data_IF_788136910618
#
_entry.id   IF_788136910618
#
_cell.length_a   1.000
_cell.length_b   1.000
_cell.length_c   1.000
_cell.angle_alpha   90.00
_cell.angle_beta   90.00
_cell.angle_gamma   90.00
#
_symmetry.space_group_name_H-M   'P 1'
#
loop_
_entity.id
_entity.type
_entity.pdbx_description
1 polymer ?
#
# COMPACT_ATOMS: atom_id res chain seq x y z
N UNK A 1 9.35 9.41 -9.63
CA UNK A 1 8.07 9.05 -8.86
C UNK A 1 8.68 7.66 -7.90
N UNK A 2 7.94 7.29 -7.35
CA UNK A 2 7.86 5.90 -6.45
C UNK A 2 6.45 4.75 -6.52
N UNK A 3 6.76 3.77 -6.46
CA UNK A 3 5.20 3.05 -7.22
C UNK A 3 5.45 2.27 -5.77
N UNK A 4 4.18 2.29 -4.79
CA UNK A 4 3.32 1.80 -3.65
C UNK A 4 3.93 0.16 -3.59
N UNK A 5 3.39 -0.30 -4.97
CA UNK A 5 2.65 -1.43 -5.35
C UNK A 5 3.24 -2.78 -6.45
N UNK A 6 3.94 -2.93 -6.22
CA UNK A 6 4.28 -3.79 -7.51
C UNK A 6 4.24 -4.95 -6.53
N UNK A 7 3.27 -5.78 -7.58
CA UNK A 7 3.77 -7.65 -7.40
C UNK A 7 4.93 -8.75 -7.54
N UNK A 8 5.29 -9.46 -7.20
CA UNK A 8 5.90 -10.51 -7.52
C UNK A 8 4.90 -11.70 -7.77
N UNK A 9 4.70 -12.28 -8.94
CA UNK A 9 4.48 -13.82 -9.07
C UNK A 9 4.97 -14.53 -9.56
N UNK A 10 4.82 -15.82 -9.16
CA UNK A 10 5.60 -17.35 -9.51
C UNK A 10 5.67 -16.95 -11.18
N UNK A 11 6.56 -17.99 -11.30
CA UNK A 11 7.17 -18.12 -12.88
C UNK A 11 8.60 -17.10 -13.36
N UNK A 12 8.04 -16.67 -14.86
CA UNK A 12 9.42 -16.38 -15.29
C UNK A 12 9.07 -15.31 -15.14
N UNK A 13 10.65 -14.40 -14.42
CA UNK A 13 10.31 -13.04 -14.34
C UNK A 13 11.37 -12.18 -15.24
N UNK A 14 11.62 -10.87 -15.42
CA UNK A 14 12.06 -10.03 -15.96
C UNK A 14 13.45 -10.19 -14.89
N UNK A 15 14.76 -9.90 -15.28
CA UNK A 15 15.86 -9.24 -14.73
C UNK A 15 15.97 -8.33 -14.40
N UNK A 16 16.54 -8.18 -12.81
CA UNK A 16 16.17 -6.39 -12.09
C UNK A 16 16.75 -5.43 -13.10
N UNK A 17 17.92 -5.65 -13.78
CA UNK A 17 18.06 -4.57 -14.49
C UNK A 17 16.85 -4.50 -15.91
N UNK A 18 16.09 -5.64 -16.32
CA UNK A 18 15.13 -5.41 -17.52
C UNK A 18 14.25 -4.38 -17.05
N UNK A 19 13.63 -5.11 -15.55
CA UNK A 19 12.71 -4.54 -14.63
C UNK A 19 12.98 -2.62 -14.27
N UNK A 20 14.44 -2.53 -14.10
CA UNK A 20 14.68 -1.06 -14.08
C UNK A 20 14.25 -0.50 -15.40
N UNK A 21 14.82 -0.76 -16.12
CA UNK A 21 14.72 -0.50 -17.68
C UNK A 21 13.27 -0.14 -18.10
N UNK A 22 12.27 -0.60 -17.64
CA UNK A 22 10.97 -0.63 -17.92
C UNK A 22 10.13 0.23 -16.75
N UNK A 23 10.69 0.17 -15.53
CA UNK A 23 10.27 1.38 -14.47
C UNK A 23 11.01 2.46 -14.86
N UNK A 24 12.18 2.90 -15.07
CA UNK A 24 12.58 4.47 -15.26
C UNK A 24 11.58 5.09 -16.97
N UNK A 25 11.33 3.79 -17.69
CA UNK A 25 10.51 4.41 -18.67
C UNK A 25 9.44 4.82 -18.66
N UNK A 26 8.55 4.63 -17.68
CA UNK A 26 7.83 4.86 -17.06
C UNK A 26 7.59 6.00 -16.22
N UNK A 27 8.99 6.48 -15.55
CA UNK A 27 9.37 7.70 -14.86
C UNK A 27 9.39 7.10 -13.28
N UNK A 28 9.26 6.02 -13.22
CA UNK A 28 9.67 5.12 -11.73
C UNK A 28 10.66 4.54 -11.30
N UNK A 29 11.50 5.24 -10.52
CA UNK A 29 12.47 5.61 -9.70
C UNK A 29 13.13 4.62 -8.20
N UNK A 30 11.42 4.06 -7.90
CA UNK A 30 11.79 3.15 -6.77
C UNK A 30 10.39 2.72 -6.14
N UNK A 31 10.36 2.18 -5.66
CA UNK A 31 9.35 1.62 -5.14
C UNK A 31 9.21 0.26 -3.88
N UNK A 32 8.17 0.19 -3.88
CA UNK A 32 7.81 -1.83 -3.02
C UNK A 32 7.38 -2.59 -3.84
N UNK A 33 8.40 -3.29 -3.92
CA UNK A 33 8.22 -4.93 -4.90
C UNK A 33 7.69 -5.75 -3.59
N UNK A 34 6.72 -6.09 -3.46
CA UNK A 34 5.40 -7.26 -3.39
C UNK A 34 5.57 -8.83 -2.77
N UNK A 35 6.47 -9.45 -2.82
CA UNK A 35 6.84 -10.83 -2.32
C UNK A 35 6.48 -11.96 -2.98
N UNK A 36 6.25 -12.71 -3.61
CA UNK A 36 4.86 -13.78 -3.69
C UNK A 36 4.26 -14.10 -2.88
N UNK A 37 3.19 -14.72 -3.33
CA UNK A 37 2.01 -14.83 -2.34
C UNK A 37 2.16 -15.98 -1.16
N UNK A 38 1.56 -16.29 -0.23
CA UNK A 38 1.53 -17.20 0.57
C UNK A 38 0.36 -18.53 -0.16
N UNK A 39 1.07 -19.84 0.00
CA UNK A 39 0.08 -20.90 -0.61
C UNK A 39 -0.95 -20.85 -0.03
N UNK A 40 -1.73 -20.25 1.36
CA UNK A 40 -3.04 -20.32 1.35
C UNK A 40 -3.76 -19.04 0.75
N UNK A 41 -3.02 -18.15 -0.33
CA UNK A 41 -3.67 -17.40 -0.95
C UNK A 41 -3.83 -18.32 -2.66
N UNK A 42 -2.92 -18.62 -3.22
CA UNK A 42 -2.84 -19.64 -4.29
C UNK A 42 -1.69 -20.68 -4.22
N UNK A 43 -2.24 -21.83 -4.89
CA UNK A 43 -1.26 -23.04 -5.08
C UNK A 43 -0.80 -23.14 -6.31
N UNK A 44 0.71 -22.79 -6.97
CA UNK A 44 1.42 -22.92 -8.10
C UNK A 44 2.02 -24.29 -8.02
N UNK A 45 2.19 -25.03 -9.08
CA UNK A 45 2.77 -26.09 -9.42
C UNK A 45 4.85 -25.92 -10.14
N UNK A 46 5.26 -26.41 -9.22
CA UNK A 46 6.90 -25.90 -9.61
C UNK A 46 7.37 -25.42 -8.74
N UNK A 47 6.51 -24.40 -8.31
CA UNK A 47 7.33 -23.40 -7.36
C UNK A 47 7.25 -24.11 -5.77
N UNK A 48 8.41 -23.38 -5.41
CA UNK A 48 8.95 -22.85 -3.87
C UNK A 48 8.34 -21.55 -3.28
N UNK A 49 7.13 -22.24 -2.46
CA UNK A 49 6.19 -21.27 -1.43
C UNK A 49 6.37 -21.49 -0.28
N UNK A 50 7.45 -22.56 0.29
CA UNK A 50 7.56 -22.03 1.40
C UNK A 50 7.97 -20.13 1.80
N UNK A 51 7.61 -20.04 2.90
CA UNK A 51 8.15 -18.46 3.09
C UNK A 51 9.48 -17.81 3.48
N UNK A 52 10.45 -19.22 3.79
CA UNK A 52 11.59 -18.76 3.29
C UNK A 52 12.44 -18.35 2.18
N UNK A 53 11.95 -19.18 1.25
CA UNK A 53 12.41 -19.43 0.10
C UNK A 53 11.71 -17.76 -1.46
N UNK A 54 10.22 -17.79 -0.50
CA UNK A 54 9.84 -16.28 -0.93
C UNK A 54 10.55 -15.18 -0.31
N UNK A 55 10.74 -15.58 0.93
CA UNK A 55 11.41 -14.08 1.78
C UNK A 55 12.68 -14.02 0.89
N UNK A 56 13.76 -14.87 0.67
CA UNK A 56 14.96 -14.55 0.04
C UNK A 56 14.99 -14.28 -1.61
N UNK A 57 13.48 -14.96 -2.28
CA UNK A 57 13.07 -14.38 -3.81
C UNK A 57 12.72 -12.55 -4.16
N UNK A 58 12.23 -12.35 -2.57
CA UNK A 58 11.79 -10.76 -3.48
C UNK A 58 13.38 -10.42 -2.89
N UNK A 59 14.08 -10.42 -1.58
CA UNK A 59 15.69 -9.76 -1.24
C UNK A 59 16.21 -10.11 -2.11
N UNK A 60 16.44 -10.78 -2.94
CA UNK A 60 17.78 -11.04 -3.84
C UNK A 60 16.77 -10.08 -5.34
N UNK A 61 15.75 -10.03 -5.44
CA UNK A 61 15.20 -9.46 -6.46
C UNK A 61 15.70 -7.84 -6.37
N UNK A 62 15.11 -7.27 -5.28
CA UNK A 62 15.60 -5.98 -4.75
C UNK A 62 16.69 -5.35 -4.44
N UNK A 63 17.91 -6.48 -4.32
CA UNK A 63 19.25 -6.52 -3.79
C UNK A 63 19.52 -6.21 -5.50
N UNK A 64 18.94 -6.76 -6.96
CA UNK A 64 19.50 -6.41 -7.85
C UNK A 64 19.06 -4.99 -8.54
N UNK A 65 17.63 -4.92 -7.91
CA UNK A 65 17.01 -3.20 -8.43
C UNK A 65 17.16 -2.39 -7.41
N UNK A 66 18.40 -1.52 -7.27
CA UNK A 66 18.44 -0.72 -6.25
C UNK A 66 17.06 0.47 -6.65
N UNK A 67 16.77 1.40 -5.51
CA UNK A 67 15.58 1.99 -5.51
C UNK A 67 14.34 0.92 -4.80
N UNK A 68 14.14 0.03 -5.59
CA UNK A 68 13.30 -0.78 -4.54
C UNK A 68 13.30 -1.50 -3.46
N UNK A 69 12.38 -1.63 -2.69
CA UNK A 69 12.18 -1.78 -1.29
C UNK A 69 11.68 -3.16 -1.09
N UNK A 70 11.71 -4.50 -0.59
CA UNK A 70 11.93 -5.48 -0.51
C UNK A 70 10.29 -5.62 0.92
N UNK A 71 9.22 -6.37 0.08
CA UNK A 71 8.05 -5.90 0.88
C UNK A 71 7.81 -7.77 1.33
N UNK A 72 7.51 -8.33 2.35
CA UNK A 72 7.38 -9.66 2.55
C UNK A 72 5.99 -10.17 3.07
N UNK A 73 5.10 -10.65 1.91
CA UNK A 73 3.88 -10.84 2.00
C UNK A 73 3.71 -12.02 3.17
N UNK A 74 3.02 -11.86 4.08
CA UNK A 74 2.93 -12.97 5.42
C UNK A 74 1.50 -13.50 5.19
N UNK A 75 1.03 -15.02 5.41
CA UNK A 75 0.28 -15.33 6.29
C UNK A 75 0.31 -14.81 7.68
N UNK A 76 -0.67 -13.99 8.09
CA UNK A 76 -0.75 -13.54 9.51
C UNK A 76 -1.37 -14.80 10.27
N UNK A 77 -2.26 -15.85 9.62
CA UNK A 77 -2.56 -17.11 10.33
C UNK A 77 -1.21 -18.34 10.93
N UNK A 78 -0.40 -18.21 9.87
CA UNK A 78 0.16 -19.10 9.97
C UNK A 78 1.04 -19.82 11.46
N UNK A 79 0.90 -20.83 11.89
CA UNK A 79 1.40 -21.05 13.15
C UNK A 79 3.03 -20.72 13.34
N UNK A 80 3.59 -19.72 12.51
CA UNK A 80 5.18 -19.41 12.56
C UNK A 80 5.35 -18.49 12.14
N UNK A 81 3.96 -17.48 11.84
CA UNK A 81 4.15 -16.10 12.02
C UNK A 81 5.21 -15.04 12.20
N UNK A 82 4.73 -15.42 13.47
CA UNK A 82 5.77 -14.23 14.33
C UNK A 82 7.59 -14.49 13.74
N UNK A 83 7.75 -15.74 14.24
CA UNK A 83 9.02 -16.08 13.35
C UNK A 83 9.17 -15.40 12.24
N UNK A 84 8.13 -15.67 10.91
CA UNK A 84 8.14 -14.88 10.39
C UNK A 84 8.75 -13.36 10.18
N UNK A 85 8.30 -12.92 11.02
CA UNK A 85 8.15 -11.42 10.81
C UNK A 85 9.59 -11.30 11.46
N UNK A 86 9.98 -11.70 12.62
CA UNK A 86 11.40 -11.59 12.93
C UNK A 86 12.60 -11.97 12.04
N UNK A 87 11.98 -13.40 11.45
CA UNK A 87 13.52 -13.16 10.31
C UNK A 87 13.26 -12.29 9.15
N UNK A 88 12.41 -11.59 8.58
CA UNK A 88 11.61 -10.80 7.81
C UNK A 88 12.68 -9.73 7.88
N UNK A 89 12.45 -9.27 8.90
CA UNK A 89 12.78 -8.04 9.74
C UNK A 89 14.70 -7.92 10.05
N UNK A 90 15.13 -9.01 10.12
CA UNK A 90 16.77 -9.25 10.63
C UNK A 90 17.15 -9.60 8.92
N UNK A 91 16.19 -10.11 8.50
CA UNK A 91 16.68 -10.10 6.88
C UNK A 91 16.97 -8.74 6.32
N UNK A 92 16.45 -7.51 6.25
CA UNK A 92 16.50 -6.23 5.94
C UNK A 92 15.17 -6.19 5.14
N UNK A 93 13.62 -6.72 5.58
CA UNK A 93 13.00 -6.31 4.28
C UNK A 93 12.03 -4.70 4.86
N UNK A 94 11.64 -4.37 3.85
CA UNK A 94 11.07 -2.93 4.03
C UNK A 94 9.73 -2.91 5.06
N UNK A 95 9.18 -3.64 4.84
CA UNK A 95 7.47 -4.06 5.19
C UNK A 95 6.85 -5.19 4.68
N UNK A 96 5.64 -5.08 5.21
CA UNK A 96 4.71 -6.56 5.04
C UNK A 96 3.82 -6.34 4.14
N UNK A 97 3.20 -7.50 3.67
CA UNK A 97 1.86 -6.86 2.71
C UNK A 97 1.07 -8.36 3.40
N UNK A 98 -0.09 -8.02 3.91
CA UNK A 98 -1.20 -9.46 3.89
C UNK A 98 -2.36 -9.07 2.82
N UNK A 99 -2.89 -9.97 2.10
CA UNK A 99 -4.50 -9.96 1.57
C UNK A 99 -5.34 -10.77 2.37
N UNK A 100 -6.85 -10.83 3.01
CA UNK A 100 -7.40 -11.16 3.69
C UNK A 100 -8.34 -11.84 2.63
N UNK A 101 -8.17 -13.30 1.98
CA UNK A 101 -8.72 -14.17 1.41
C UNK A 101 -9.77 -15.33 2.01
N UNK A 102 -9.43 -15.66 3.26
CA UNK A 102 -9.80 -16.73 3.98
C UNK A 102 -10.10 -16.35 5.42
N UNK A 103 -9.78 -14.96 5.74
CA UNK A 103 -9.94 -15.23 7.62
C UNK A 103 -10.10 -13.79 7.67
N UNK A 104 -11.01 -13.01 8.66
CA UNK A 104 -10.98 -11.43 8.69
C UNK A 104 -10.11 -10.85 8.94
N UNK A 105 -9.75 -9.76 8.63
CA UNK A 105 -8.50 -8.92 9.46
C UNK A 105 -8.25 -8.73 11.17
N UNK A 106 -8.99 -9.31 11.49
CA UNK A 106 -8.94 -9.25 13.27
C UNK A 106 -8.25 -10.47 13.45
N UNK A 107 -8.55 -11.38 13.27
CA UNK A 107 -7.82 -12.74 13.30
C UNK A 107 -5.89 -12.70 13.01
N UNK A 108 -5.38 -11.80 12.66
CA UNK A 108 -4.14 -11.38 12.21
C UNK A 108 -3.30 -10.43 13.53
N UNK A 109 -4.44 -10.01 14.52
CA UNK A 109 -4.07 -8.99 15.75
C UNK A 109 -2.70 -9.03 16.14
N UNK A 110 -2.59 -10.28 16.31
CA UNK A 110 -0.97 -10.82 17.25
C UNK A 110 0.69 -10.52 16.17
N UNK A 111 0.26 -10.85 14.83
CA UNK A 111 1.47 -10.69 13.94
C UNK A 111 1.52 -9.46 13.62
N UNK A 112 -0.13 -8.05 13.32
CA UNK A 112 0.31 -7.09 12.91
C UNK A 112 0.77 -6.29 14.63
N UNK A 113 0.68 -6.77 15.46
CA UNK A 113 1.34 -6.01 17.16
C UNK A 113 3.03 -6.32 16.55
N UNK A 114 3.12 -7.40 16.16
CA UNK A 114 4.80 -7.89 15.90
C UNK A 114 5.13 -6.84 15.30
N UNK A 115 4.27 -6.63 14.11
CA UNK A 115 4.71 -6.00 12.88
C UNK A 115 4.91 -4.90 13.38
N UNK A 116 4.03 -4.07 14.01
CA UNK A 116 4.15 -2.92 14.46
C UNK A 116 5.23 -2.73 15.31
N UNK A 117 5.73 -3.63 16.46
CA UNK A 117 7.04 -3.50 17.16
C UNK A 117 8.07 -3.19 16.67
N UNK A 118 8.24 -4.02 15.39
CA UNK A 118 9.66 -3.56 14.35
C UNK A 118 9.66 -2.28 13.76
N UNK A 119 8.25 -1.39 13.95
CA UNK A 119 8.45 -0.07 13.35
C UNK A 119 8.41 -0.35 11.86
N UNK A 120 8.21 -1.41 11.12
CA UNK A 120 8.27 -1.41 9.52
C UNK A 120 6.58 -1.57 9.27
N UNK A 121 6.41 -0.64 8.46
CA UNK A 121 4.42 -0.34 7.73
C UNK A 121 4.16 -2.01 7.04
N UNK A 122 2.58 -1.46 7.20
CA UNK A 122 2.11 -3.03 6.64
C UNK A 122 1.07 -2.80 5.57
N UNK A 123 1.10 -3.07 4.81
CA UNK A 123 0.26 -3.23 3.18
C UNK A 123 -0.65 -3.70 3.56
N UNK A 124 -1.94 -3.34 3.47
CA UNK A 124 -3.44 -4.44 3.25
C UNK A 124 -3.93 -4.57 1.64
N UNK A 125 -4.35 -5.10 1.04
CA UNK A 125 -5.36 -5.28 -0.11
C UNK A 125 -6.70 -4.88 0.41
N UNK A 126 -7.53 -4.14 -0.12
CA UNK A 126 -8.69 -3.63 0.50
C UNK A 126 -9.52 -3.03 -1.17
N UNK A 127 -10.91 -3.51 -0.41
CA UNK A 127 -11.64 -3.21 -2.30
C UNK A 127 -12.21 -4.90 -2.31
N UNK A 128 -12.39 -4.93 -3.62
CA UNK A 128 -12.97 -6.21 -4.32
C UNK A 128 -11.89 -7.02 -4.48
N UNK A 129 -11.54 -8.02 -3.56
CA UNK A 129 -10.76 -9.33 -3.97
C UNK A 129 -10.76 -10.00 -5.23
N UNK A 130 -10.56 -10.13 -6.33
CA UNK A 130 -10.50 -10.58 -7.59
C UNK A 130 -9.87 -12.12 -8.12
N UNK A 131 -10.69 -12.98 -7.00
CA UNK A 131 -10.08 -14.35 -6.96
C UNK A 131 -11.18 -15.66 -7.02
N UNK A 132 -11.50 -15.97 -7.04
CA UNK A 132 -12.18 -17.49 -7.50
C UNK A 132 -13.04 -17.63 -6.24
N UNK A 133 -12.84 -17.46 -5.28
CA UNK A 133 -13.17 -17.34 -3.39
C UNK A 133 -14.49 -15.85 -3.23
N UNK A 134 -15.41 -16.20 -2.64
CA UNK A 134 -15.89 -15.42 -1.91
C UNK A 134 -15.63 -14.28 -0.86
N UNK A 135 -14.14 -13.99 -0.91
CA UNK A 135 -13.16 -13.08 -0.22
C UNK A 135 -13.65 -11.79 0.47
N UNK A 136 -14.45 -11.22 -0.77
CA UNK A 136 -14.05 -9.53 -0.86
C UNK A 136 -14.86 -9.20 0.64
N UNK A 137 -15.85 -9.61 1.22
CA UNK A 137 -16.54 -9.39 2.36
C UNK A 137 -15.47 -9.31 3.37
N UNK A 138 -14.28 -9.85 3.41
CA UNK A 138 -12.81 -9.85 4.52
C UNK A 138 -12.27 -8.52 4.13
N UNK A 139 -12.30 -7.67 2.72
CA UNK A 139 -11.21 -6.72 2.96
C UNK A 139 -12.10 -5.05 2.50
N UNK A 140 -13.48 -4.94 3.27
CA UNK A 140 -14.14 -4.04 3.75
C UNK A 140 -13.51 -3.16 4.58
N UNK A 141 -13.25 -1.87 4.21
CA UNK A 141 -12.54 -0.96 5.27
C UNK A 141 -12.67 -0.48 6.52
N UNK A 142 -13.95 -1.00 7.05
CA UNK A 142 -14.56 -0.99 8.21
C UNK A 142 -14.38 -2.51 9.12
N UNK A 143 -13.80 -3.32 8.14
CA UNK A 143 -13.41 -4.48 8.80
C UNK A 143 -11.52 -4.52 9.43
N UNK A 144 -11.05 -3.01 8.99
CA UNK A 144 -9.56 -2.93 9.98
C UNK A 144 -9.26 -1.84 10.66
N UNK A 145 -10.99 -1.53 11.44
CA UNK A 145 -11.18 -0.66 12.44
C UNK A 145 -10.37 -0.33 13.65
N UNK A 146 -10.39 -1.90 13.95
CA UNK A 146 -9.47 -2.12 15.16
C UNK A 146 -8.39 -2.01 15.08
N UNK A 147 -7.70 -1.96 14.02
CA UNK A 147 -5.71 -1.68 14.09
C UNK A 147 -5.64 -0.45 14.70
N UNK A 148 -7.34 0.82 14.63
CA UNK A 148 -6.40 2.06 15.72
C UNK A 148 -5.90 1.70 16.73
N UNK A 149 -6.30 0.44 17.57
CA UNK A 149 -5.40 0.15 18.81
C UNK A 149 -3.81 -0.36 18.67
N UNK A 150 -3.53 -0.80 17.48
CA UNK A 150 -2.43 -1.09 17.47
C UNK A 150 -1.65 -0.16 17.60
N UNK A 151 -0.92 0.08 18.53
CA UNK A 151 0.02 1.23 18.81
C UNK A 151 1.08 1.07 17.68
N UNK A 152 1.83 2.58 17.32
CA UNK A 152 2.95 2.47 16.36
C UNK A 152 2.74 1.76 14.83
N UNK A 153 1.88 1.52 14.69
CA UNK A 153 1.73 0.75 13.16
C UNK A 153 1.09 1.69 11.94
N UNK A 154 2.04 1.73 11.13
CA UNK A 154 1.55 2.43 10.07
C UNK A 154 1.32 1.59 9.10
N UNK A 155 0.21 1.83 8.46
CA UNK A 155 -0.36 0.72 7.57
C UNK A 155 -1.22 1.43 6.16
N UNK A 156 -1.91 0.66 5.40
CA UNK A 156 -2.37 1.31 3.89
C UNK A 156 -2.99 -0.07 3.73
N UNK A 157 -4.17 1.31 3.30
CA UNK A 157 -5.43 0.04 2.85
C UNK A 157 -5.51 0.25 0.97
N UNK A 158 -5.28 -0.41 0.32
CA UNK A 158 -4.95 -0.71 -1.41
C UNK A 158 -6.11 -0.48 -2.11
N UNK A 159 -6.32 0.26 -3.05
CA UNK A 159 -7.12 0.32 -4.38
C UNK A 159 -7.78 1.58 -3.81
N UNK A 160 -7.89 2.18 -3.18
CA UNK A 160 -8.56 3.24 -2.50
C UNK A 160 -9.93 2.54 -2.21
N UNK A 161 -9.99 0.87 -1.73
CA UNK A 161 -10.75 0.33 -1.24
C UNK A 161 -12.60 -0.06 -2.01
N UNK A 162 -12.38 -0.02 -3.65
CA UNK A 162 -13.38 -0.14 -4.30
C UNK A 162 -13.99 -1.44 -4.04
N UNK A 163 -15.53 -1.15 -4.34
CA UNK A 163 -15.82 0.25 -4.20
C UNK A 163 -16.38 0.92 -3.13
N UNK A 164 -16.31 0.68 -1.82
CA UNK A 164 -16.14 0.91 -0.28
C UNK A 164 -15.48 2.49 0.02
N UNK A 165 -15.08 3.45 -1.07
CA UNK A 165 -14.57 4.09 -1.09
C UNK A 165 -14.91 5.11 -0.13
N UNK A 166 -16.04 5.68 0.01
CA UNK A 166 -16.53 6.33 0.96
C UNK A 166 -16.92 5.42 2.62
N UNK A 167 -16.59 4.14 2.82
CA UNK A 167 -16.47 4.11 3.89
C UNK A 167 -15.06 4.28 4.32
N UNK A 168 -13.99 3.80 3.48
CA UNK A 168 -12.63 4.49 3.76
C UNK A 168 -12.01 5.72 4.19
N UNK A 169 -13.08 6.23 3.27
CA UNK A 169 -12.69 7.87 3.84
C UNK A 169 -13.18 7.93 5.49
N UNK A 170 -14.33 7.87 5.69
CA UNK A 170 -15.18 7.46 6.90
C UNK A 170 -14.12 6.76 7.92
N UNK A 171 -13.36 5.71 7.74
CA UNK A 171 -12.30 5.52 8.56
C UNK A 171 -11.21 5.69 8.74
N UNK A 172 -10.94 6.61 7.84
CA UNK A 172 -9.81 7.49 7.83
C UNK A 172 -9.66 9.02 8.83
N UNK A 173 -11.15 9.34 8.07
CA UNK A 173 -11.55 10.38 9.45
C UNK A 173 -11.27 10.10 11.03
N UNK A 174 -11.76 9.09 11.28
CA UNK A 174 -12.18 8.42 12.73
C UNK A 174 -10.43 8.33 13.29
N UNK A 175 -9.65 7.88 12.54
CA UNK A 175 -8.42 7.49 12.86
C UNK A 175 -7.68 8.99 13.04
N UNK A 176 -7.91 9.66 11.72
CA UNK A 176 -7.41 10.99 11.88
C UNK A 176 -7.95 12.06 12.99
N UNK A 177 -8.89 11.98 13.31
CA UNK A 177 -9.43 12.52 14.32
C UNK A 177 -8.94 12.04 16.33
N UNK A 178 -8.91 11.00 16.43
CA UNK A 178 -8.33 10.06 17.42
C UNK A 178 -6.57 10.66 17.25
N UNK A 179 -6.12 10.58 16.06
CA UNK A 179 -4.70 11.12 16.30
C UNK A 179 -4.35 12.66 16.55
N UNK A 180 -5.33 13.44 16.01
CA UNK A 180 -5.23 14.50 16.96
C UNK A 180 -5.75 14.84 18.51
N UNK A 181 -6.71 13.97 18.92
CA UNK A 181 -6.78 14.17 20.38
C UNK A 181 -6.06 13.18 21.17
N UNK A 182 -5.09 12.49 20.55
CA UNK A 182 -4.65 11.22 21.34
C UNK A 182 -3.43 11.00 20.79
N UNK A 183 -2.34 11.84 20.19
CA UNK A 183 -1.47 11.40 19.15
C UNK A 183 -0.09 10.35 19.74
N UNK A 184 -0.21 10.13 21.32
CA UNK A 184 0.80 9.10 21.33
C UNK A 184 0.34 7.78 20.91
N UNK A 185 1.12 7.40 20.48
CA UNK A 185 1.54 5.70 20.19
C UNK A 185 0.42 5.09 19.14
N UNK A 186 -0.39 5.67 18.46
CA UNK A 186 -1.67 5.57 17.90
C UNK A 186 -1.12 5.03 16.71
N UNK A 187 -2.10 4.39 15.78
CA UNK A 187 -1.65 3.69 14.24
C UNK A 187 -1.77 4.83 13.28
N UNK A 188 -1.18 4.82 12.34
CA UNK A 188 -1.24 5.48 11.33
C UNK A 188 -1.64 5.15 10.01
N UNK A 189 -2.59 5.02 9.11
CA UNK A 189 -3.91 4.84 8.31
C UNK A 189 -3.28 5.67 7.18
N UNK A 190 -2.58 5.44 5.82
CA UNK A 190 -2.72 6.09 4.21
C UNK A 190 -2.79 5.33 3.59
N UNK A 191 -3.52 5.94 2.74
CA UNK A 191 -4.44 5.82 1.34
C UNK A 191 -3.37 5.19 0.62
N UNK A 192 -3.74 3.97 -0.27
CA UNK A 192 -3.32 3.78 -1.51
C UNK A 192 -4.01 3.73 -2.40
N UNK A 193 -3.61 4.62 -3.86
CA UNK A 193 -4.36 4.58 -4.57
C UNK A 193 -3.89 3.89 -5.93
N UNK A 194 -3.19 2.93 -5.42
CA UNK A 194 -3.03 2.31 -6.89
C UNK A 194 -4.33 1.54 -7.40
N UNK A 195 -4.41 1.65 -8.97
CA UNK A 195 -5.47 1.26 -9.71
C UNK A 195 -6.55 -0.23 -9.27
N UNK A 196 -7.25 0.05 -9.30
CA UNK A 196 -8.75 -0.59 -8.64
C UNK A 196 -9.75 -0.16 -8.99
N UNK A 197 -9.87 0.76 -8.52
CA UNK A 197 -11.04 2.19 -8.97
C UNK A 197 -11.06 2.27 -10.77
N UNK A 198 -12.34 1.92 -11.31
CA UNK A 198 -12.51 2.32 -12.22
C UNK A 198 -11.86 3.43 -12.67
N UNK A 199 -11.61 3.80 -14.50
CA UNK A 199 -10.91 5.14 -14.79
C UNK A 199 -12.49 6.02 -14.83
N UNK A 200 -13.90 5.65 -15.04
CA UNK A 200 -14.62 6.29 -14.75
C UNK A 200 -15.01 6.91 -13.42
N UNK A 201 -14.69 6.47 -12.67
CA UNK A 201 -14.81 6.57 -10.83
C UNK A 201 -13.44 7.43 -10.17
N UNK A 202 -12.36 7.50 -11.06
CA UNK A 202 -11.00 8.04 -10.28
C UNK A 202 -11.15 8.86 -10.07
N UNK A 203 -11.20 10.16 -10.54
CA UNK A 203 -11.76 11.33 -9.81
C UNK A 203 -12.74 11.82 -8.82
N UNK A 204 -13.91 10.69 -9.12
CA UNK A 204 -14.76 11.31 -7.80
C UNK A 204 -14.10 10.39 -6.15
N UNK A 205 -13.31 9.26 -6.69
CA UNK A 205 -12.75 8.65 -5.62
C UNK A 205 -11.29 9.71 -5.27
N UNK A 206 -10.46 9.95 -5.71
CA UNK A 206 -9.64 11.13 -5.25
C UNK A 206 -10.09 12.55 -5.03
N UNK A 207 -11.32 13.21 -5.38
CA UNK A 207 -11.80 13.94 -4.89
C UNK A 207 -12.66 13.76 -3.28
N UNK A 208 -13.01 12.48 -3.13
CA UNK A 208 -13.34 12.35 -2.02
C UNK A 208 -12.52 12.64 -1.04
N UNK A 209 -11.43 11.70 -1.34
CA UNK A 209 -10.15 11.89 0.08
C UNK A 209 -9.78 13.35 0.03
N UNK A 210 -9.61 14.09 -0.62
CA UNK A 210 -9.07 15.73 -0.85
C UNK A 210 -9.92 16.38 0.07
N UNK A 211 -11.35 16.83 -0.47
CA UNK A 211 -12.00 18.08 -0.43
C UNK A 211 -13.18 17.46 0.91
N UNK A 212 -12.92 16.13 1.79
CA UNK A 212 -13.58 16.77 3.14
C UNK A 212 -12.92 16.73 4.36
N UNK A 213 -12.31 17.90 3.49
CA UNK A 213 -11.16 18.85 5.00
C UNK A 213 -10.55 17.73 5.84
N UNK A 214 -10.38 16.40 5.91
CA UNK A 214 -9.78 15.62 6.55
C UNK A 214 -8.02 15.95 6.03
N UNK A 215 -7.17 15.38 7.09
CA UNK A 215 -5.06 15.78 7.10
C UNK A 215 -4.79 14.86 6.15
N UNK A 216 -5.26 14.86 4.84
CA UNK A 216 -4.82 13.86 3.89
C UNK A 216 -3.74 13.70 3.10
N UNK A 217 -2.78 15.43 2.60
CA UNK A 217 -1.68 15.58 2.27
C UNK A 217 -0.31 14.97 2.08
N UNK A 218 -0.30 14.13 3.84
CA UNK A 218 1.20 13.50 4.06
C UNK A 218 0.49 12.19 4.53
N UNK A 219 -0.82 11.22 4.06
CA UNK A 219 -1.27 10.34 4.07
C UNK A 219 -1.55 9.52 2.90
N UNK A 220 -1.20 9.95 1.36
CA UNK A 220 -1.70 9.22 0.36
C UNK A 220 -0.45 9.06 -0.20
N UNK A 221 -0.22 7.52 -0.95
CA UNK A 221 0.62 7.08 -1.87
C UNK A 221 0.37 6.22 -3.25
N UNK A 222 1.01 6.75 -3.87
CA UNK A 222 0.86 6.53 -5.57
C UNK A 222 1.44 4.79 -5.96
N UNK A 223 0.45 4.05 -6.67
CA UNK A 223 1.34 3.22 -7.48
C UNK A 223 0.45 2.28 -8.36
N UNK A 224 1.04 1.39 -8.98
CA UNK A 224 0.14 1.13 -10.37
C UNK A 224 -0.26 -0.48 -10.32
N UNK A 225 -0.14 -1.24 -9.67
CA UNK A 225 -0.34 -2.97 -9.25
C UNK A 225 0.24 -3.29 -10.49
N UNK A 226 1.03 -2.96 -10.90
CA UNK A 226 2.01 -3.83 -11.76
C UNK A 226 2.37 -4.85 -11.48
N UNK A 227 2.93 -6.05 -12.40
CA UNK A 227 3.68 -7.00 -11.68
C UNK A 227 5.18 -7.08 -12.23
N UNK A 228 6.42 -7.11 -11.22
CA UNK A 228 7.68 -7.14 -11.72
C UNK A 228 7.75 -8.51 -12.55
N UNK A 229 7.74 -9.07 -12.82
CA UNK A 229 7.39 -10.34 -13.42
C UNK A 229 7.52 -9.91 -14.83
N UNK A 230 6.83 -8.82 -15.70
CA UNK A 230 6.71 -8.02 -16.65
C UNK A 230 5.77 -6.53 -16.45
N UNK A 231 7.04 -5.39 -16.29
CA UNK A 231 6.54 -4.06 -15.60
C UNK A 231 5.88 -3.07 -17.12
N UNK A 232 4.67 -3.20 -16.38
CA UNK A 232 3.87 -2.43 -17.82
C UNK A 232 3.65 -1.37 -17.93
N UNK A 233 4.86 -0.65 -19.21
CA UNK A 233 5.17 0.70 -18.72
C UNK A 233 4.15 1.69 -19.55
N UNK A 234 3.12 1.10 -19.97
CA UNK A 234 2.25 1.80 -21.01
C UNK A 234 0.80 1.99 -19.86
N UNK A 235 0.84 0.61 -19.32
CA UNK A 235 -0.27 1.20 -18.54
C UNK A 235 0.24 1.70 -16.88
N UNK A 236 1.48 2.08 -16.34
CA UNK A 236 1.77 2.71 -15.73
C UNK A 236 1.68 4.57 -15.90
N UNK A 237 2.00 4.73 -16.92
CA UNK A 237 2.00 5.77 -17.77
C UNK A 237 0.67 6.53 -17.97
N UNK A 238 -0.34 5.28 -17.96
CA UNK A 238 -1.54 5.67 -18.37
C UNK A 238 -2.60 6.75 -17.24
N UNK A 239 -2.11 5.60 -15.80
CA UNK A 239 -2.57 5.59 -14.86
C UNK A 239 -2.25 6.82 -13.68
N UNK A 240 -0.71 7.27 -14.18
CA UNK A 240 0.38 8.78 -14.03
C UNK A 240 -0.39 9.74 -14.75
N UNK A 241 -0.63 9.71 -15.77
CA UNK A 241 -1.19 10.68 -16.60
C UNK A 241 -2.54 10.93 -16.32
N UNK A 242 -3.32 10.19 -15.76
CA UNK A 242 -4.64 10.65 -15.25
C UNK A 242 -5.12 11.14 -14.17
N UNK A 243 -3.93 10.38 -13.28
CA UNK A 243 -4.07 10.93 -11.66
C UNK A 243 -3.42 12.11 -11.58
N UNK A 244 -2.62 12.04 -12.15
CA UNK A 244 -1.60 13.79 -12.26
C UNK A 244 -3.06 15.17 -12.47
N UNK A 245 -3.82 14.98 -13.95
CA UNK A 245 -4.70 15.49 -14.43
C UNK A 245 -5.92 15.79 -13.32
N UNK A 246 -5.93 14.89 -12.35
CA UNK A 246 -7.08 15.03 -11.59
C UNK A 246 -6.33 15.85 -9.84
N UNK A 247 -5.13 15.37 -9.86
CA UNK A 247 -4.47 16.03 -9.04
C UNK A 247 -4.13 18.04 -9.00
N UNK A 248 -3.96 17.82 -10.46
CA UNK A 248 -3.86 19.38 -10.85
C UNK A 248 -5.35 19.95 -10.61
N UNK A 249 -6.33 19.09 -11.09
CA UNK A 249 -7.84 19.61 -10.92
C UNK A 249 -7.90 19.48 -9.31
N UNK A 250 -7.71 19.02 -8.55
CA UNK A 250 -8.14 19.27 -6.99
C UNK A 250 -7.42 20.42 -6.32
N UNK A 251 -6.00 20.84 -6.77
CA UNK A 251 -5.13 21.79 -6.41
C UNK A 251 -5.42 23.12 -6.98
N UNK A 252 -6.46 23.14 -7.84
CA UNK A 252 -6.37 24.03 -8.38
C UNK A 252 -7.87 24.68 -7.98
N UNK A 253 -8.88 23.69 -7.58
CA UNK A 253 -10.44 23.68 -6.95
C UNK A 253 -10.23 24.90 -5.91
N UNK A 254 -11.53 26.06 -5.89
CA UNK A 254 -11.79 26.87 -5.14
C UNK A 254 -12.67 26.35 -4.17
N UNK A 255 -12.96 25.71 -4.44
CA UNK A 255 -14.38 25.03 -3.23
C UNK A 255 -13.49 23.59 -1.99
N UNK A 256 -11.92 23.58 -2.22
CA UNK A 256 -11.45 23.11 -1.32
C UNK A 256 -11.37 23.55 -0.15
N UNK A 257 -11.67 22.57 0.72
CA UNK A 257 -11.14 23.15 2.36
C UNK A 257 -9.84 23.84 2.49
N UNK A 258 -9.82 24.74 2.61
CA UNK A 258 -8.56 25.64 3.46
C UNK A 258 -8.68 26.32 4.88
N UNK A 259 -7.73 26.05 5.75
CA UNK A 259 -7.28 27.12 7.16
C UNK A 259 -5.93 27.70 6.70
N UNK A 260 -6.49 29.20 6.93
CA UNK A 260 -5.22 29.86 6.73
C UNK A 260 -4.06 29.90 7.65
N UNK A 261 -2.77 29.58 7.31
CA UNK A 261 -1.80 29.00 8.02
C UNK A 261 -1.46 27.79 8.14
N UNK A 262 -2.31 26.83 7.83
CA UNK A 262 -2.22 25.51 8.37
C UNK A 262 -1.88 24.72 7.05
N UNK A 263 -0.83 24.55 6.39
CA UNK A 263 0.23 23.85 5.94
C UNK A 263 -0.95 22.31 4.84
N UNK A 264 -1.01 21.60 5.88
CA UNK A 264 -2.18 20.63 5.88
C UNK A 264 -3.31 20.82 4.86
N UNK A 265 -3.54 21.99 4.29
CA UNK A 265 -4.51 22.46 3.72
C UNK A 265 -4.20 23.22 2.17
N UNK A 266 -3.00 23.11 2.11
CA UNK A 266 -2.21 23.60 0.55
C UNK A 266 -2.03 22.28 -0.32
N UNK A 267 -2.51 22.49 -1.30
CA UNK A 267 -2.48 21.11 -2.04
C UNK A 267 -1.82 21.56 -3.57
N UNK A 268 -0.88 22.42 -3.33
CA UNK A 268 0.19 22.94 -4.42
C UNK A 268 0.76 21.71 -4.89
N UNK A 269 1.70 20.77 -3.92
CA UNK A 269 2.05 19.94 -4.00
C UNK A 269 1.64 18.60 -3.79
N UNK A 270 0.44 18.24 -3.54
CA UNK A 270 -0.34 16.83 -3.71
C UNK A 270 0.04 15.98 -4.37
N UNK A 271 0.23 15.99 -6.02
CA UNK A 271 1.23 15.04 -6.62
C UNK A 271 2.80 14.87 -6.34
N UNK A 272 3.25 15.44 -6.10
CA UNK A 272 4.49 15.13 -5.68
C UNK A 272 5.00 14.93 -4.21
N UNK A 273 4.15 14.87 -3.29
CA UNK A 273 4.02 14.57 -1.74
C UNK A 273 3.41 12.43 -2.57
N UNK A 274 2.37 12.56 -3.12
CA UNK A 274 2.15 10.77 -3.02
C UNK A 274 2.46 10.27 -4.28
N UNK A 275 3.41 11.11 -4.76
CA UNK A 275 4.50 10.24 -5.73
C UNK A 275 5.79 9.81 -5.65
N UNK A 276 6.39 10.57 -4.17
CA UNK A 276 7.59 10.51 -3.70
C UNK A 276 7.68 10.92 -2.18
N UNK A 277 6.86 12.35 -1.34
CA UNK A 277 7.54 12.47 -0.43
C UNK A 277 6.96 11.93 0.44
N UNK A 278 5.96 11.16 0.64
CA UNK A 278 4.87 10.52 1.48
C UNK A 278 5.45 9.17 2.04
N UNK A 279 6.35 9.18 1.17
CA UNK A 279 6.77 7.62 1.04
C UNK A 279 7.91 7.47 2.63
N UNK A 280 8.94 8.44 2.52
CA UNK A 280 9.66 8.73 4.00
C UNK A 280 8.98 8.51 5.28
N UNK A 281 7.94 8.89 5.18
CA UNK A 281 7.16 9.06 6.29
C UNK A 281 6.27 7.79 6.89
N UNK A 282 5.72 6.79 5.85
CA UNK A 282 5.18 5.64 5.67
C UNK A 282 6.73 4.79 5.99
N UNK A 283 7.81 4.34 5.49
CA UNK A 283 9.05 3.88 6.10
C UNK A 283 9.29 4.38 7.41
N UNK A 284 8.49 4.86 8.29
CA UNK A 284 9.14 5.87 9.35
C UNK A 284 10.76 6.44 9.41
N UNK A 285 11.15 7.03 8.04
CA UNK A 285 12.24 7.43 8.20
C UNK A 285 12.01 8.77 8.32
N UNK A 286 12.87 9.64 9.73
CA UNK A 286 12.24 11.16 9.56
C UNK A 286 13.38 12.22 8.51
#
# INVERSE_FOLDING_TARGET
>A
MQDLHIHMFPGRMDTPDVFKQKTLAAGVTGGNVLGMYPETFGKEEGEDQRWGARLDAVLDFCGGAPGFQPFFWIDPLAEDALEQVRCATEKGVAGFKVICNYFYPKEGLKTYQAIAETGLPLMFHSGVLYNEQPSSGYNQPMSFEFLMDVKGLRFSLAHISWPWCAELVSLFGKLNYLDECAPEGRSQMYYDITPGTPPIFREEALRRIYMTGLRVKHRVLWGTDCIANDYNVEYARFWADMDRKIYDGISADPNRYRVAGQDEYDYSNIWDLATDGNFAAFYGKK
#
